data_IF_469101114445
#
_entry.id   IF_469101114445
#
_cell.length_a   1.000
_cell.length_b   1.000
_cell.length_c   1.000
_cell.angle_alpha   90.00
_cell.angle_beta   90.00
_cell.angle_gamma   90.00
#
_symmetry.space_group_name_H-M   'P 1'
#
loop_
_entity.id
_entity.type
_entity.pdbx_description
1 polymer ?
#
# COMPACT_ATOMS: atom_id res chain seq x y z
N UNK A 1 80.26 -8.92 -0.60
CA UNK A 1 78.94 -9.36 -1.64
C UNK A 1 77.86 -8.90 -0.49
N UNK A 2 77.96 -7.37 -0.35
CA UNK A 2 76.89 -7.33 0.45
C UNK A 2 75.79 -5.74 0.06
N UNK A 3 76.94 -4.74 -0.94
CA UNK A 3 76.68 -3.80 -1.42
C UNK A 3 75.20 -3.52 -2.69
N UNK A 4 74.87 -5.18 -3.80
CA UNK A 4 74.36 -4.52 -4.52
C UNK A 4 72.79 -5.17 -4.29
N UNK A 5 72.46 -5.96 -2.83
CA UNK A 5 71.31 -6.55 -2.25
C UNK A 5 70.61 -4.65 -1.67
N UNK A 6 71.35 -4.03 -1.29
CA UNK A 6 70.64 -2.82 -0.58
C UNK A 6 70.23 -2.10 -2.39
N UNK A 7 71.63 -1.92 -2.80
CA UNK A 7 71.45 -1.21 -4.04
C UNK A 7 70.17 -1.33 -4.67
N UNK A 8 69.55 -2.36 -5.36
CA UNK A 8 68.38 -2.85 -5.52
C UNK A 8 67.09 -2.44 -5.13
N UNK A 9 67.59 -2.78 -3.59
CA UNK A 9 66.19 -2.35 -2.87
C UNK A 9 65.98 -0.99 -2.85
N UNK A 10 67.03 -0.08 -2.81
CA UNK A 10 66.38 1.39 -2.90
C UNK A 10 66.15 1.87 -4.12
N UNK A 11 66.70 1.03 -5.58
CA UNK A 11 66.12 1.03 -6.96
C UNK A 11 64.66 0.76 -6.96
N UNK A 12 64.32 -0.01 -7.09
CA UNK A 12 63.05 -0.74 -6.53
C UNK A 12 62.19 0.17 -5.42
N UNK A 13 61.75 0.58 -4.61
CA UNK A 13 61.71 1.21 -3.41
C UNK A 13 61.64 2.91 -4.55
N UNK A 14 62.54 3.46 -5.01
CA UNK A 14 62.85 4.61 -5.68
C UNK A 14 61.48 4.85 -7.08
N UNK A 15 61.17 3.32 -7.75
CA UNK A 15 60.31 3.11 -8.37
C UNK A 15 58.95 3.35 -8.06
N UNK A 16 58.63 2.28 -7.27
CA UNK A 16 57.52 2.49 -6.51
C UNK A 16 56.94 3.93 -6.16
N UNK A 17 57.67 4.58 -5.55
CA UNK A 17 57.41 6.21 -5.08
C UNK A 17 57.26 6.86 -6.27
N UNK A 18 57.49 6.66 -7.76
CA UNK A 18 57.46 7.33 -8.43
C UNK A 18 56.23 7.18 -9.38
N UNK A 19 55.75 5.50 -9.69
CA UNK A 19 54.59 5.29 -10.11
C UNK A 19 53.12 6.00 -9.03
N UNK A 20 53.40 6.26 -7.60
CA UNK A 20 52.65 6.73 -6.89
C UNK A 20 52.29 8.16 -7.21
N UNK A 21 53.23 8.67 -7.61
CA UNK A 21 52.82 10.31 -7.22
C UNK A 21 52.36 10.75 -9.10
N UNK A 22 52.07 10.07 -10.05
CA UNK A 22 51.87 10.19 -11.00
C UNK A 22 50.20 10.43 -11.34
N UNK A 23 49.57 9.74 -10.25
CA UNK A 23 48.32 9.44 -10.23
C UNK A 23 47.31 10.57 -9.83
N UNK A 24 48.32 12.25 -9.35
CA UNK A 24 47.45 13.06 -9.25
C UNK A 24 47.03 13.78 -10.02
N UNK A 25 46.47 13.81 -11.78
CA UNK A 25 46.09 14.37 -12.41
C UNK A 25 45.24 14.36 -12.87
N UNK A 26 44.16 14.48 -12.03
CA UNK A 26 42.68 15.08 -12.49
C UNK A 26 41.71 16.04 -11.45
N UNK A 27 42.13 17.10 -11.11
CA UNK A 27 41.50 18.06 -10.72
C UNK A 27 41.18 19.25 -10.56
N UNK A 28 41.06 19.38 -12.20
CA UNK A 28 40.94 20.44 -12.67
C UNK A 28 39.87 20.33 -13.86
N UNK A 29 38.73 20.33 -13.28
CA UNK A 29 37.13 20.72 -14.26
C UNK A 29 36.28 21.67 -13.55
N UNK A 30 36.50 22.95 -12.97
CA UNK A 30 36.01 23.18 -12.70
C UNK A 30 34.91 23.86 -13.75
N UNK A 31 34.32 23.10 -13.93
CA UNK A 31 32.77 23.63 -14.77
C UNK A 31 32.01 24.49 -14.08
N UNK A 32 31.78 26.01 -15.37
CA UNK A 32 31.26 27.25 -15.23
C UNK A 32 29.81 27.15 -15.28
N UNK A 33 28.86 26.57 -14.22
CA UNK A 33 27.54 26.07 -14.29
C UNK A 33 26.75 27.81 -14.70
N UNK A 34 26.30 27.58 -15.40
CA UNK A 34 25.31 28.43 -16.03
C UNK A 34 24.15 28.60 -15.32
N UNK A 35 23.25 29.41 -14.80
CA UNK A 35 23.00 29.48 -13.51
C UNK A 35 21.13 29.23 -14.63
N UNK A 36 20.80 28.26 -13.73
CA UNK A 36 19.26 27.72 -14.09
C UNK A 36 18.46 28.46 -13.70
N UNK A 37 17.61 28.97 -14.85
CA UNK A 37 16.60 30.23 -14.34
C UNK A 37 15.45 29.60 -13.45
N UNK A 38 15.17 30.01 -12.21
CA UNK A 38 13.64 29.63 -11.51
C UNK A 38 12.45 29.77 -12.47
N UNK A 39 12.05 28.32 -11.94
CA UNK A 39 10.39 28.81 -12.99
C UNK A 39 9.12 29.56 -12.57
N UNK A 40 8.25 30.18 -13.63
CA UNK A 40 7.61 31.47 -12.86
C UNK A 40 6.18 30.25 -12.13
N UNK A 41 6.24 30.73 -10.52
CA UNK A 41 5.16 30.07 -9.93
C UNK A 41 3.77 29.97 -11.04
N UNK A 42 3.16 29.16 -11.02
CA UNK A 42 2.21 28.67 -12.13
C UNK A 42 0.62 29.29 -11.24
N UNK A 43 0.12 29.77 -12.06
CA UNK A 43 -1.76 30.33 -11.51
C UNK A 43 -2.19 28.58 -11.05
N UNK A 44 -2.29 28.61 -9.50
CA UNK A 44 -3.36 27.53 -9.15
C UNK A 44 -4.63 27.87 -9.61
N UNK A 45 -5.72 27.13 -10.31
CA UNK A 45 -6.86 27.17 -10.41
C UNK A 45 -7.96 27.92 -8.99
N UNK A 46 -8.56 28.39 -8.83
CA UNK A 46 -9.27 28.54 -8.20
C UNK A 46 -10.75 27.58 -7.76
N UNK A 47 -11.13 26.84 -6.61
CA UNK A 47 -11.89 25.89 -6.67
C UNK A 47 -13.25 26.11 -7.15
N UNK A 48 -14.00 25.72 -8.07
CA UNK A 48 -15.28 25.63 -8.09
C UNK A 48 -16.33 24.71 -7.48
N UNK A 49 -17.13 25.81 -6.86
CA UNK A 49 -18.13 24.94 -5.97
C UNK A 49 -18.97 24.03 -7.03
N UNK A 50 -18.82 22.81 -6.23
CA UNK A 50 -19.88 21.73 -6.76
C UNK A 50 -21.62 21.85 -6.41
N UNK A 51 -22.62 22.03 -7.20
CA UNK A 51 -23.82 22.42 -6.56
C UNK A 51 -24.07 21.03 -6.09
N UNK A 52 -25.26 22.01 -4.91
CA UNK A 52 -25.48 20.74 -4.10
C UNK A 52 -27.03 19.91 -4.73
N UNK A 53 -27.08 18.56 -4.54
CA UNK A 53 -28.03 17.59 -5.17
C UNK A 53 -29.46 18.21 -4.20
N UNK A 54 -30.39 18.50 -5.29
CA UNK A 54 -31.98 19.08 -4.73
C UNK A 54 -32.61 17.38 -4.43
N UNK A 55 -33.19 17.89 -2.83
CA UNK A 55 -33.71 16.99 -2.08
C UNK A 55 -34.96 16.09 -3.03
N UNK A 56 -34.41 14.71 -3.16
CA UNK A 56 -35.89 13.55 -3.67
C UNK A 56 -37.03 13.61 -2.79
N UNK A 57 -38.34 13.89 -3.55
CA UNK A 57 -39.34 13.40 -2.57
C UNK A 57 -39.17 11.99 -1.71
N UNK A 58 -39.51 11.52 -0.80
CA UNK A 58 -39.63 10.38 -0.38
C UNK A 58 -41.00 9.85 -0.48
N UNK A 59 -41.14 8.28 -1.05
CA UNK A 59 -42.17 7.82 -1.25
C UNK A 59 -43.15 7.73 -0.02
N UNK A 60 -44.64 8.23 0.23
CA UNK A 60 -45.53 7.53 0.82
C UNK A 60 -45.70 6.53 0.91
N UNK A 61 -45.67 5.83 2.11
CA UNK A 61 -45.55 4.66 3.31
C UNK A 61 -47.21 4.08 2.35
N UNK A 62 -47.18 2.59 2.05
CA UNK A 62 -48.37 2.07 1.50
C UNK A 62 -48.97 1.08 2.27
N UNK A 63 -50.39 1.49 2.82
CA UNK A 63 -51.42 0.57 3.79
C UNK A 63 -51.38 -1.14 3.61
N UNK A 64 -50.95 -1.28 4.49
CA UNK A 64 -51.00 -2.65 5.17
C UNK A 64 -51.97 -3.25 5.34
N UNK A 65 -52.46 -4.17 4.79
CA UNK A 65 -54.06 -5.01 4.50
C UNK A 65 -54.41 -4.91 6.08
N UNK A 66 -55.39 -5.43 6.21
CA UNK A 66 -55.81 -5.47 7.96
C UNK A 66 -55.99 -6.88 7.73
N UNK A 67 -55.33 -7.50 8.86
CA UNK A 67 -55.91 -8.89 9.08
C UNK A 67 -57.17 -9.60 9.70
N UNK A 68 -57.54 -10.68 8.65
CA UNK A 68 -58.89 -11.43 9.03
C UNK A 68 -58.88 -12.36 10.19
N UNK A 69 -60.08 -12.11 11.05
CA UNK A 69 -60.20 -12.67 11.94
C UNK A 69 -60.08 -14.12 12.43
N UNK A 70 -58.92 -14.05 13.50
CA UNK A 70 -58.60 -15.50 14.22
C UNK A 70 -59.63 -16.39 15.04
N UNK A 71 -59.89 -17.20 14.69
CA UNK A 71 -61.43 -17.58 16.04
C UNK A 71 -60.28 -18.49 17.51
N UNK A 72 -60.95 -17.61 18.47
CA UNK A 72 -59.62 -17.71 19.45
C UNK A 72 -59.75 -19.00 20.57
N UNK A 73 -58.95 -19.46 20.64
CA UNK A 73 -58.78 -20.47 22.02
C UNK A 73 -58.10 -19.72 23.17
N UNK A 74 -58.75 -20.02 24.15
CA UNK A 74 -58.40 -19.55 25.88
C UNK A 74 -57.53 -20.14 26.18
N UNK A 75 -55.94 -19.50 26.20
CA UNK A 75 -54.95 -19.66 26.88
C UNK A 75 -54.94 -18.36 27.76
N UNK A 76 -54.47 -18.63 29.10
CA UNK A 76 -53.77 -17.60 29.88
C UNK A 76 -52.83 -16.62 29.63
N UNK A 77 -52.62 -15.67 30.63
CA UNK A 77 -51.93 -14.11 29.99
C UNK A 77 -50.14 -14.18 30.42
N UNK A 78 -49.68 -14.66 29.70
CA UNK A 78 -48.30 -14.30 29.68
C UNK A 78 -47.80 -12.75 29.22
N UNK A 79 -47.60 -11.77 30.01
CA UNK A 79 -46.98 -10.63 30.01
C UNK A 79 -46.89 -10.12 28.74
N UNK A 80 -46.99 -9.28 27.93
CA UNK A 80 -46.18 -8.98 26.84
C UNK A 80 -45.40 -8.15 26.86
N UNK A 81 -44.21 -8.21 26.36
CA UNK A 81 -43.06 -7.28 26.52
C UNK A 81 -43.63 -6.03 25.02
N UNK A 82 -43.18 -4.48 25.45
CA UNK A 82 -43.55 -3.51 24.79
C UNK A 82 -42.96 -3.51 23.62
N UNK A 83 -43.41 -2.68 22.56
CA UNK A 83 -43.21 -2.72 21.37
C UNK A 83 -41.74 -1.97 21.06
N UNK A 84 -40.96 -2.95 20.50
CA UNK A 84 -39.49 -2.32 20.07
C UNK A 84 -39.60 -1.42 18.38
N UNK A 85 -39.25 -0.20 18.73
CA UNK A 85 -39.53 0.86 17.46
C UNK A 85 -38.61 0.38 16.56
N UNK A 86 -38.79 -0.31 15.25
CA UNK A 86 -38.20 -0.92 14.76
C UNK A 86 -37.13 0.96 13.82
N UNK A 87 -35.92 0.79 13.95
CA UNK A 87 -35.17 2.04 13.50
C UNK A 87 -35.07 1.72 12.15
N UNK A 88 -35.59 2.55 10.74
CA UNK A 88 -34.99 2.20 9.80
C UNK A 88 -33.23 2.33 9.42
N UNK A 89 -33.33 0.69 9.34
CA UNK A 89 -31.53 0.54 9.02
C UNK A 89 -31.48 0.41 7.41
N UNK A 90 -30.82 1.67 7.46
CA UNK A 90 -30.32 1.75 6.19
C UNK A 90 -29.86 0.83 5.29
N UNK A 91 -30.46 0.89 4.03
CA UNK A 91 -30.29 -0.67 3.37
C UNK A 91 -28.56 -1.04 2.97
N UNK A 92 -28.62 -2.39 3.40
CA UNK A 92 -27.08 -3.13 3.55
C UNK A 92 -26.92 -2.51 2.11
N UNK A 93 -25.19 -2.18 2.40
CA UNK A 93 -24.49 -1.81 1.19
C UNK A 93 -24.38 -2.78 0.31
N UNK A 94 -24.30 -2.96 -1.20
CA UNK A 94 -24.25 -3.80 -1.87
C UNK A 94 -23.13 -5.03 -1.52
N UNK A 95 -23.83 -6.57 -1.88
CA UNK A 95 -22.34 -7.29 -1.51
C UNK A 95 -21.36 -7.44 -2.62
N UNK A 96 -20.38 -6.74 -2.35
CA UNK A 96 -18.92 -6.73 -3.44
C UNK A 96 -18.69 -7.94 -3.98
N UNK A 97 -18.73 -7.61 -5.16
CA UNK A 97 -19.02 -8.81 -5.95
C UNK A 97 -18.07 -9.65 -6.04
N UNK A 98 -18.45 -11.09 -5.57
CA UNK A 98 -17.66 -11.81 -5.34
C UNK A 98 -17.03 -12.74 -6.21
N UNK A 99 -15.73 -12.03 -6.82
CA UNK A 99 -15.13 -12.90 -7.91
C UNK A 99 -14.28 -14.05 -6.90
N UNK A 100 -14.95 -15.24 -8.25
CA UNK A 100 -14.06 -16.53 -7.56
C UNK A 100 -12.89 -16.20 -7.18
N UNK A 101 -12.22 -15.65 -6.63
CA UNK A 101 -10.66 -15.76 -6.53
C UNK A 101 -10.60 -17.57 -6.38
N UNK A 102 -9.49 -17.40 -7.23
CA UNK A 102 -9.23 -19.02 -7.39
C UNK A 102 -7.77 -18.92 -6.71
N UNK A 103 -8.00 -20.34 -5.66
CA UNK A 103 -6.27 -20.08 -4.78
C UNK A 103 -5.09 -20.58 -5.91
N UNK A 104 -4.12 -19.93 -5.83
CA UNK A 104 -3.15 -20.36 -6.83
C UNK A 104 -3.29 -19.84 -8.52
N UNK A 105 -4.07 -18.38 -8.56
CA UNK A 105 -3.82 -17.94 -9.62
C UNK A 105 -2.04 -17.00 -9.20
N UNK A 106 -1.04 -17.64 -10.57
CA UNK A 106 -0.01 -17.11 -10.65
C UNK A 106 0.33 -15.31 -10.85
N UNK A 107 0.38 -15.17 -9.31
CA UNK A 107 -0.24 -13.29 -9.59
C UNK A 107 1.59 -12.97 -10.04
N UNK A 108 1.80 -12.07 -11.10
CA UNK A 108 2.93 -11.91 -11.54
C UNK A 108 3.05 -10.53 -10.04
N UNK A 109 4.24 -10.58 -9.13
CA UNK A 109 4.28 -9.67 -7.96
C UNK A 109 5.50 -8.69 -8.95
N UNK A 110 5.45 -7.67 -8.69
CA UNK A 110 6.18 -6.56 -8.61
C UNK A 110 6.43 -5.49 -7.33
N UNK A 111 7.55 -5.32 -7.09
CA UNK A 111 8.21 -4.38 -5.92
C UNK A 111 8.78 -3.37 -5.45
N UNK A 112 9.03 -2.36 -5.00
CA UNK A 112 10.02 -1.50 -5.27
C UNK A 112 9.24 -0.34 -4.05
N UNK A 113 11.22 0.03 -3.54
CA UNK A 113 11.14 0.82 -2.41
C UNK A 113 9.97 2.22 -3.15
N UNK A 114 9.80 2.92 -2.44
CA UNK A 114 9.07 4.38 -2.86
C UNK A 114 10.12 5.44 -1.58
N UNK A 115 9.84 6.60 -2.47
CA UNK A 115 10.87 8.07 -1.88
C UNK A 115 9.35 8.04 -0.49
N UNK A 116 10.06 8.08 0.77
CA UNK A 116 8.90 8.09 1.52
C UNK A 116 10.51 9.58 2.87
N UNK A 117 9.74 10.22 3.56
CA UNK A 117 10.42 10.88 4.91
C UNK A 117 10.55 10.33 5.81
N UNK A 118 11.63 10.46 6.84
CA UNK A 118 12.13 9.67 7.80
C UNK A 118 10.94 9.31 8.56
N UNK A 119 10.89 7.85 9.52
CA UNK A 119 9.88 7.34 10.02
C UNK A 119 8.48 6.98 9.44
N UNK A 120 8.50 6.96 8.13
CA UNK A 120 7.45 6.50 7.31
C UNK A 120 8.10 5.38 7.37
N UNK A 121 6.38 4.43 7.57
CA UNK A 121 6.32 2.81 7.28
C UNK A 121 5.17 2.45 6.82
N UNK A 122 5.42 2.10 5.35
CA UNK A 122 4.06 1.87 4.64
C UNK A 122 3.89 0.96 3.32
N UNK A 123 2.92 0.74 3.37
CA UNK A 123 2.96 -0.79 1.73
C UNK A 123 1.87 0.00 1.37
N UNK A 124 1.67 -0.06 0.33
CA UNK A 124 1.12 0.47 -1.06
C UNK A 124 1.02 -0.55 -2.40
N UNK A 125 -0.65 -0.88 -2.87
CA UNK A 125 0.19 -1.22 -4.27
C UNK A 125 -1.51 -1.96 -4.49
N UNK A 126 -1.66 -2.40 -5.82
CA UNK A 126 -2.79 -3.24 -6.40
C UNK A 126 -2.90 -4.49 -6.49
N UNK A 127 -4.24 -4.39 -6.65
CA UNK A 127 -4.44 -5.80 -6.67
C UNK A 127 -5.21 -5.98 -8.03
N UNK A 128 -5.07 -6.17 -9.44
CA UNK A 128 -5.55 -6.15 -10.97
C UNK A 128 -5.36 -7.57 -12.07
N UNK A 129 -6.71 -8.02 -12.45
CA UNK A 129 -6.25 -9.00 -13.53
C UNK A 129 -7.33 -8.25 -14.29
N UNK A 130 -7.11 -7.15 -15.04
CA UNK A 130 -7.76 -6.36 -16.01
C UNK A 130 -8.95 -5.67 -15.41
N UNK A 131 -9.48 -5.62 -14.35
CA UNK A 131 -9.99 -4.72 -13.53
C UNK A 131 -9.13 -4.93 -12.01
N UNK A 132 -9.66 -4.12 -11.05
CA UNK A 132 -8.88 -3.65 -9.93
C UNK A 132 -9.99 -4.31 -8.69
N UNK A 133 -9.35 -5.77 -8.20
CA UNK A 133 -9.83 -6.46 -7.59
C UNK A 133 -9.93 -6.07 -5.72
N UNK A 134 -11.24 -5.44 -5.35
CA UNK A 134 -12.01 -4.97 -3.93
C UNK A 134 -12.01 -6.54 -2.83
N UNK A 135 -12.27 -6.46 -1.98
CA UNK A 135 -12.42 -7.18 -0.78
C UNK A 135 -10.84 -8.54 -0.74
N UNK A 136 -10.42 -8.57 -1.29
CA UNK A 136 -9.16 -9.32 -0.82
C UNK A 136 -8.30 -9.32 0.43
N UNK A 137 -8.54 -9.69 1.17
CA UNK A 137 -7.54 -9.13 2.83
C UNK A 137 -6.08 -9.62 2.62
N UNK A 138 -5.74 -8.50 2.56
CA UNK A 138 -4.13 -8.35 2.60
C UNK A 138 -3.74 -8.65 4.23
N UNK A 139 -2.30 -9.60 4.58
CA UNK A 139 -1.91 -9.57 5.64
C UNK A 139 -0.69 -9.62 5.69
N UNK A 140 0.01 -8.88 6.93
CA UNK A 140 1.51 -8.70 7.01
C UNK A 140 1.80 -10.03 8.16
N UNK A 141 3.03 -10.76 7.75
CA UNK A 141 3.29 -11.63 8.89
C UNK A 141 4.47 -10.95 9.65
N UNK A 142 4.74 -11.51 11.18
CA UNK A 142 5.81 -11.29 10.99
C UNK A 142 7.13 -12.21 10.87
N UNK A 143 8.25 -12.46 11.62
CA UNK A 143 9.01 -13.77 11.58
C UNK A 143 8.44 -15.27 12.09
N UNK A 144 7.91 -15.16 12.54
CA UNK A 144 7.13 -16.03 13.30
C UNK A 144 5.57 -16.45 12.15
N UNK A 145 5.21 -16.19 11.72
CA UNK A 145 4.23 -16.46 10.93
C UNK A 145 3.02 -15.68 11.13
N UNK A 146 3.43 -14.65 12.54
CA UNK A 146 1.49 -14.49 13.08
C UNK A 146 1.08 -12.67 12.45
N UNK A 147 0.10 -12.91 11.88
CA UNK A 147 -0.29 -11.87 11.65
C UNK A 147 0.03 -10.54 12.69
N UNK A 148 1.13 -9.36 11.93
CA UNK A 148 1.28 -8.50 12.68
C UNK A 148 0.29 -7.29 12.48
N UNK A 149 0.35 -7.03 11.12
CA UNK A 149 -1.09 -5.79 10.24
C UNK A 149 -1.57 -6.68 9.22
N UNK A 150 -3.22 -6.03 9.25
CA UNK A 150 -3.92 -6.58 8.22
C UNK A 150 -4.36 -4.89 7.81
N UNK A 151 -5.10 -5.22 6.24
CA UNK A 151 -5.79 -5.06 6.09
C UNK A 151 -6.94 -5.34 4.57
N UNK A 152 -7.82 -4.85 4.24
CA UNK A 152 -8.66 -5.47 2.72
C UNK A 152 -8.11 -4.13 1.78
N UNK A 153 -8.39 -4.66 0.36
CA UNK A 153 -8.50 -4.00 -0.67
C UNK A 153 -9.65 -3.18 -0.96
N UNK A 154 -9.78 -2.26 -1.66
CA UNK A 154 -11.10 -1.22 -2.10
C UNK A 154 -11.29 -1.30 -3.26
N UNK A 155 -11.68 -0.16 -3.33
CA UNK A 155 -11.57 0.39 -4.63
C UNK A 155 -10.77 0.98 -5.22
N UNK A 156 -9.91 1.16 -6.43
CA UNK A 156 -8.97 2.13 -7.17
C UNK A 156 -8.88 3.57 -5.83
N UNK A 157 -8.28 4.09 -5.63
CA UNK A 157 -7.97 5.66 -5.40
C UNK A 157 -6.61 6.18 -6.28
N UNK A 158 -6.57 7.61 -6.10
CA UNK A 158 -5.33 8.20 -7.37
C UNK A 158 -4.40 7.75 -6.26
N UNK A 159 -3.49 7.83 -6.85
CA UNK A 159 -1.82 7.95 -6.02
C UNK A 159 -1.55 9.49 -5.95
N UNK A 160 -1.40 9.95 -4.75
CA UNK A 160 -0.50 10.98 -4.41
C UNK A 160 0.39 11.61 -5.34
N UNK A 161 0.46 12.96 -6.60
CA UNK A 161 1.38 13.15 -8.06
C UNK A 161 2.56 13.61 -6.35
N UNK A 162 2.62 13.86 -5.44
CA UNK A 162 3.78 14.47 -4.68
C UNK A 162 4.63 13.22 -4.50
N UNK A 163 4.29 11.86 -4.59
CA UNK A 163 5.35 10.96 -3.94
C UNK A 163 6.28 10.73 -5.15
N UNK A 164 6.43 11.29 -6.31
CA UNK A 164 7.64 11.78 -7.09
C UNK A 164 7.66 10.80 -8.50
N UNK A 165 8.12 10.51 -9.50
CA UNK A 165 7.94 9.75 -10.25
C UNK A 165 9.05 8.88 -10.76
N UNK A 166 9.44 7.99 -9.31
CA UNK A 166 10.12 6.67 -8.86
C UNK A 166 9.28 5.66 -7.58
N UNK A 167 7.93 5.56 -8.21
CA UNK A 167 7.28 4.06 -7.37
C UNK A 167 6.65 3.56 -8.40
N UNK A 168 6.94 3.72 -9.68
CA UNK A 168 6.70 3.36 -11.03
C UNK A 168 5.36 4.03 -11.87
N UNK A 169 6.11 4.90 -12.51
CA UNK A 169 5.51 5.93 -13.25
C UNK A 169 4.35 6.07 -14.02
N UNK A 170 3.31 5.37 -14.42
CA UNK A 170 2.56 5.37 -14.86
C UNK A 170 1.16 4.62 -14.06
N UNK A 171 1.05 3.92 -12.87
CA UNK A 171 0.35 3.31 -11.68
C UNK A 171 -0.73 4.78 -11.01
N UNK A 172 -1.29 5.66 -11.40
CA UNK A 172 -2.31 6.36 -11.36
C UNK A 172 -2.94 6.17 -10.06
N UNK A 173 -2.98 4.43 -9.37
CA UNK A 173 -4.00 4.55 -8.47
C UNK A 173 -3.61 3.41 -7.72
N UNK A 174 -4.07 2.82 -6.53
CA UNK A 174 -3.55 1.56 -5.42
C UNK A 174 -5.07 1.26 -4.74
N UNK A 175 -4.81 0.29 -4.15
CA UNK A 175 -6.36 -0.57 -3.81
C UNK A 175 -6.35 -1.10 -2.34
N UNK A 176 -5.27 -0.68 -1.90
CA UNK A 176 -4.89 -1.32 -0.74
C UNK A 176 -3.41 -0.25 -0.16
N UNK A 177 -3.56 -0.16 1.04
CA UNK A 177 -2.62 0.41 1.97
C UNK A 177 -2.43 -0.29 3.47
N UNK A 178 -1.11 -0.08 3.86
CA UNK A 178 -1.09 -1.15 5.28
C UNK A 178 -0.26 -0.21 5.96
N UNK A 179 -0.21 0.14 7.27
CA UNK A 179 0.80 1.10 7.87
C UNK A 179 0.99 -0.25 9.20
N UNK A 180 2.75 -0.55 8.65
CA UNK A 180 3.55 -1.47 9.18
C UNK A 180 4.24 -1.01 10.41
N UNK A 181 4.26 0.46 10.85
CA UNK A 181 4.69 0.78 11.95
C UNK A 181 5.00 0.00 13.32
N UNK A 182 3.57 -0.73 13.74
CA UNK A 182 3.40 -1.80 14.82
C UNK A 182 3.82 -3.24 14.43
N UNK A 183 4.69 -3.27 13.43
CA UNK A 183 5.45 -4.43 12.98
C UNK A 183 7.48 -4.22 12.64
N UNK A 184 7.12 -2.93 12.67
CA UNK A 184 8.95 -2.31 12.36
C UNK A 184 10.12 -3.01 12.80
N UNK A 185 9.51 -3.55 14.34
CA UNK A 185 10.54 -4.42 14.71
C UNK A 185 10.17 -5.77 15.24
N UNK A 186 10.01 -6.39 13.60
CA UNK A 186 9.62 -8.41 13.94
C UNK A 186 10.39 -8.65 13.05
N UNK A 187 11.34 -8.33 12.68
CA UNK A 187 12.10 -8.55 11.54
C UNK A 187 12.01 -8.26 10.20
N UNK A 188 12.55 -9.69 9.17
CA UNK A 188 11.47 -9.21 7.61
C UNK A 188 10.14 -9.64 7.43
N UNK A 189 9.23 -9.34 7.22
CA UNK A 189 7.93 -9.25 6.83
C UNK A 189 7.12 -9.63 5.84
N UNK A 190 6.75 -10.68 5.94
CA UNK A 190 5.97 -11.27 4.92
C UNK A 190 4.42 -10.55 4.41
N UNK A 191 4.38 -10.25 3.35
CA UNK A 191 3.09 -9.89 2.96
C UNK A 191 2.62 -10.89 1.58
N UNK A 192 1.41 -10.83 2.24
CA UNK A 192 0.43 -12.34 1.61
C UNK A 192 -0.94 -11.66 1.28
N UNK A 193 -1.64 -12.46 0.56
CA UNK A 193 -3.08 -12.04 -0.01
C UNK A 193 -3.64 -13.34 0.55
N UNK A 194 -4.88 -13.08 1.09
CA UNK A 194 -5.76 -14.65 2.29
C UNK A 194 -7.53 -14.63 1.59
N UNK A 195 -7.73 -15.48 1.48
CA UNK A 195 -9.39 -15.37 1.26
C UNK A 195 -10.41 -14.80 1.76
N UNK A 196 -10.17 -14.29 3.43
CA UNK A 196 -10.79 -13.83 4.08
C UNK A 196 -10.41 -13.37 5.30
N UNK A 197 -11.03 -12.58 6.28
CA UNK A 197 -10.51 -11.38 7.32
C UNK A 197 -10.54 -12.99 8.59
N UNK A 198 -11.01 -13.60 8.17
CA UNK A 198 -11.36 -15.43 9.07
C UNK A 198 -10.98 -16.28 8.13
N UNK A 199 -10.55 -16.45 7.34
CA UNK A 199 -9.58 -17.53 6.39
C UNK A 199 -8.20 -17.01 5.48
N UNK A 200 -7.95 -17.22 6.57
CA UNK A 200 -5.78 -17.14 6.12
C UNK A 200 -5.53 -17.78 5.24
N UNK A 201 -6.48 -18.78 4.69
CA UNK A 201 -6.51 -19.48 3.19
C UNK A 201 -4.73 -18.48 2.47
N UNK A 202 -3.74 -19.09 1.94
CA UNK A 202 -3.05 -18.12 1.11
C UNK A 202 -3.97 -17.96 -0.54
N UNK A 203 -3.97 -17.25 -0.91
CA UNK A 203 -4.14 -17.08 -1.96
C UNK A 203 -2.68 -16.58 -3.23
N UNK A 204 -2.36 -15.73 -2.53
CA UNK A 204 -0.92 -15.25 -3.27
C UNK A 204 0.24 -15.84 -2.93
N UNK A 205 1.53 -16.34 -3.21
CA UNK A 205 3.02 -16.14 -3.46
C UNK A 205 3.25 -14.98 -1.98
N UNK A 206 4.36 -15.93 -1.39
CA UNK A 206 4.73 -14.76 -0.45
C UNK A 206 5.83 -13.78 -0.44
N UNK A 207 5.33 -12.30 0.05
CA UNK A 207 6.23 -11.77 -0.14
C UNK A 207 6.96 -11.30 0.52
N UNK A 208 8.29 -10.92 0.65
CA UNK A 208 9.41 -10.59 1.76
C UNK A 208 9.64 -9.64 1.27
N UNK A 209 9.40 -8.40 2.76
CA UNK A 209 9.96 -6.75 2.89
C UNK A 209 10.50 -6.96 3.70
N UNK A 210 12.08 -6.08 3.40
CA UNK A 210 13.16 -5.72 4.35
C UNK A 210 12.85 -4.08 4.42
N UNK A 211 12.54 -3.85 6.05
CA UNK A 211 12.12 -2.33 6.46
C UNK A 211 13.57 -1.99 6.93
N UNK A 212 13.94 -0.78 6.47
CA UNK A 212 15.67 -0.11 6.78
C UNK A 212 14.70 0.57 8.31
N UNK A 213 15.73 0.67 9.55
CA UNK A 213 15.19 0.81 10.48
C UNK A 213 15.16 2.28 10.40
N UNK A 214 15.08 3.12 9.88
CA UNK A 214 14.65 4.30 8.94
C UNK A 214 12.96 5.02 8.75
N UNK A 215 12.35 4.09 8.43
CA UNK A 215 11.61 3.62 7.94
C UNK A 215 12.06 3.63 5.91
N UNK A 216 10.58 3.77 5.60
CA UNK A 216 10.25 3.24 3.85
C UNK A 216 9.29 2.92 3.61
N UNK A 217 8.72 3.33 2.85
CA UNK A 217 7.23 2.97 1.72
C UNK A 217 7.91 1.66 0.55
N UNK A 218 6.87 0.92 0.28
CA UNK A 218 7.06 -0.08 -0.83
C UNK A 218 5.70 0.14 -1.34
N UNK A 219 6.07 0.01 -2.68
CA UNK A 219 5.08 -0.47 -3.48
C UNK A 219 4.75 -1.74 -4.28
N UNK A 220 3.78 -2.32 -4.15
CA UNK A 220 3.43 -3.78 -4.17
C UNK A 220 2.85 -4.02 -5.55
N UNK A 221 2.76 -4.57 -6.07
CA UNK A 221 1.61 -4.64 -7.19
C UNK A 221 1.31 -6.38 -7.86
N UNK A 222 0.51 -6.61 -7.79
CA UNK A 222 -0.57 -8.36 -7.67
C UNK A 222 -0.82 -8.35 -8.80
N UNK A 223 -0.61 -8.23 -10.41
CA UNK A 223 -1.28 -8.31 -11.59
C UNK A 223 -1.10 -9.77 -11.81
N UNK A 224 -2.40 -10.30 -12.65
CA UNK A 224 -2.61 -11.43 -13.21
C UNK A 224 -2.22 -10.72 -15.03
#
# INVERSE_FOLDING_TARGET
MRINRLFFFLVTVLAVLTVLACDAGNLVALGSSTPTRTPRPTFTPRPTFTPIPEDTATPAPTDTPEPSPTTARTVAPTKAPAPVVKVPTKPPAPPAPSFPWRPKQELSVTQGPCPAGPSVYEIKGRIWSGVYISGVHVVVLDKSGRIAVQTDSWGPESMNPEWGVSCFEEKNSYNYQIDISPARESGPLTLRLTNGKNDTTPISTDVQISIPSGGGRWYIDWVK
#
